data_IF_115868914061
#
_entry.id   IF_115868914061
#
_cell.length_a   1.000
_cell.length_b   1.000
_cell.length_c   1.000
_cell.angle_alpha   90.00
_cell.angle_beta   90.00
_cell.angle_gamma   90.00
#
_symmetry.space_group_name_H-M   'P 1'
#
loop_
_entity.id
_entity.type
_entity.pdbx_description
1 polymer ?
#
# COMPACT_ATOMS: atom_id res chain seq x y z
N UNK A 1 -38.16 -17.57 -18.42
CA UNK A 1 -37.88 -19.43 -18.05
C UNK A 1 -37.47 -19.27 -17.05
N UNK A 2 -38.41 -20.02 -16.21
CA UNK A 2 -37.82 -20.21 -14.64
C UNK A 2 -37.03 -21.27 -14.43
N UNK A 3 -35.68 -21.13 -14.34
CA UNK A 3 -34.43 -22.44 -13.87
C UNK A 3 -35.23 -22.65 -13.07
N UNK A 4 -35.13 -24.45 -13.23
CA UNK A 4 -35.25 -25.29 -11.86
C UNK A 4 -34.38 -24.80 -10.65
N UNK A 5 -34.30 -24.88 -9.54
CA UNK A 5 -33.70 -24.53 -8.45
C UNK A 5 -32.21 -25.94 -8.63
N UNK A 6 -32.52 -26.81 -8.85
CA UNK A 6 -31.32 -27.49 -8.89
C UNK A 6 -30.22 -27.33 -9.88
N UNK A 7 -30.59 -26.81 -11.48
CA UNK A 7 -29.66 -26.26 -12.63
C UNK A 7 -28.68 -25.00 -11.86
N UNK A 8 -29.70 -23.85 -10.97
CA UNK A 8 -29.64 -22.60 -10.73
C UNK A 8 -28.30 -23.22 -9.43
N UNK A 9 -28.45 -24.01 -8.68
CA UNK A 9 -27.56 -24.54 -7.64
C UNK A 9 -26.19 -25.01 -8.39
N UNK A 10 -26.61 -26.05 -9.28
CA UNK A 10 -25.39 -26.95 -10.02
C UNK A 10 -24.53 -25.45 -10.83
N UNK A 11 -25.00 -24.26 -11.43
CA UNK A 11 -24.33 -23.56 -12.12
C UNK A 11 -23.38 -22.80 -11.18
N UNK A 12 -24.02 -22.42 -9.81
CA UNK A 12 -23.60 -21.22 -9.15
C UNK A 12 -22.11 -22.60 -8.33
N UNK A 13 -22.27 -23.58 -8.09
CA UNK A 13 -21.58 -24.15 -7.72
C UNK A 13 -19.71 -24.30 -8.77
N UNK A 14 -20.37 -24.80 -9.80
CA UNK A 14 -19.11 -24.99 -10.69
C UNK A 14 -18.59 -23.81 -11.01
N UNK A 15 -19.14 -22.34 -10.48
CA UNK A 15 -18.86 -21.05 -11.17
C UNK A 15 -17.89 -21.00 -9.61
N UNK A 16 -18.13 -21.57 -8.66
CA UNK A 16 -17.40 -21.50 -7.77
C UNK A 16 -16.14 -22.63 -7.59
N UNK A 17 -16.20 -23.57 -8.52
CA UNK A 17 -15.17 -24.36 -8.74
C UNK A 17 -14.01 -23.70 -9.39
N UNK A 18 -14.50 -23.62 -10.51
CA UNK A 18 -14.12 -22.24 -11.64
C UNK A 18 -13.62 -21.13 -10.93
N UNK A 19 -13.40 -20.77 -9.86
CA UNK A 19 -13.49 -19.13 -9.40
C UNK A 19 -13.91 -18.16 -10.24
N UNK A 20 -15.33 -18.65 -10.61
CA UNK A 20 -16.25 -17.40 -10.95
C UNK A 20 -17.58 -17.03 -10.00
N UNK A 21 -16.85 -16.25 -9.22
CA UNK A 21 -17.95 -15.48 -7.54
C UNK A 21 -18.92 -14.52 -8.65
N UNK A 22 -18.66 -13.80 -9.91
CA UNK A 22 -19.54 -12.74 -10.08
C UNK A 22 -20.71 -13.02 -10.94
N UNK A 23 -21.93 -13.01 -10.25
CA UNK A 23 -23.41 -13.67 -11.13
C UNK A 23 -23.24 -13.22 -12.30
N UNK A 24 -22.86 -11.86 -12.85
CA UNK A 24 -22.56 -11.67 -14.36
C UNK A 24 -21.49 -12.67 -15.30
N UNK A 25 -20.08 -12.71 -14.68
CA UNK A 25 -19.39 -13.40 -15.65
C UNK A 25 -19.98 -15.31 -15.43
N UNK A 26 -21.20 -15.93 -14.35
CA UNK A 26 -21.42 -16.65 -14.47
C UNK A 26 -22.85 -16.47 -15.56
N UNK A 27 -23.46 -15.16 -15.82
CA UNK A 27 -24.61 -15.31 -16.99
C UNK A 27 -23.47 -15.66 -18.19
N UNK A 28 -22.27 -14.83 -18.34
CA UNK A 28 -21.46 -14.66 -19.58
C UNK A 28 -21.13 -16.20 -19.55
N UNK A 29 -20.82 -17.18 -19.12
CA UNK A 29 -20.36 -18.40 -18.80
C UNK A 29 -21.51 -19.27 -19.34
N UNK A 30 -22.78 -19.12 -19.13
CA UNK A 30 -23.93 -19.81 -19.34
C UNK A 30 -24.20 -19.72 -20.77
N UNK A 31 -23.25 -18.59 -21.29
CA UNK A 31 -24.11 -17.76 -22.77
C UNK A 31 -22.43 -18.99 -23.68
N UNK A 32 -20.91 -18.62 -22.94
CA UNK A 32 -20.24 -18.82 -24.15
C UNK A 32 -19.57 -20.48 -24.15
N UNK A 33 -19.84 -20.82 -22.62
CA UNK A 33 -18.69 -22.49 -21.65
C UNK A 33 -19.77 -23.30 -21.86
N UNK A 34 -19.30 -24.32 -22.71
CA UNK A 34 -20.16 -25.58 -22.72
C UNK A 34 -20.58 -26.81 -21.62
N UNK A 35 -19.75 -26.40 -20.76
CA UNK A 35 -19.92 -27.20 -19.22
C UNK A 35 -21.41 -26.43 -18.66
N UNK A 36 -21.09 -24.81 -18.74
CA UNK A 36 -21.92 -23.91 -17.80
C UNK A 36 -23.58 -24.17 -18.50
N UNK A 37 -23.48 -24.17 -20.11
CA UNK A 37 -24.74 -24.95 -20.78
C UNK A 37 -24.65 -26.24 -20.44
N UNK A 38 -24.04 -27.08 -20.70
CA UNK A 38 -24.69 -28.46 -20.67
C UNK A 38 -25.70 -28.68 -19.44
N UNK A 39 -24.96 -28.04 -18.21
CA UNK A 39 -25.13 -28.28 -16.83
C UNK A 39 -26.41 -27.55 -16.45
N UNK A 40 -26.84 -26.32 -17.07
CA UNK A 40 -27.54 -24.95 -16.79
C UNK A 40 -29.41 -26.26 -17.92
N UNK A 41 -28.87 -27.44 -18.56
CA UNK A 41 -29.73 -27.68 -19.59
C UNK A 41 -30.50 -26.56 -20.45
N UNK A 42 -29.01 -25.82 -20.67
CA UNK A 42 -29.26 -25.15 -21.87
C UNK A 42 -29.62 -23.72 -21.38
N UNK A 43 -30.66 -23.53 -20.10
CA UNK A 43 -31.12 -22.33 -19.69
C UNK A 43 -30.04 -21.15 -19.49
N UNK A 44 -30.61 -20.26 -19.53
CA UNK A 44 -29.72 -18.91 -19.22
C UNK A 44 -30.33 -18.02 -18.49
N UNK A 45 -29.98 -18.06 -17.02
CA UNK A 45 -30.16 -17.06 -16.03
C UNK A 45 -29.93 -15.98 -16.47
N UNK A 46 -30.29 -14.98 -15.58
CA UNK A 46 -29.62 -13.60 -15.95
C UNK A 46 -29.29 -13.33 -14.69
N UNK A 47 -27.78 -12.43 -14.79
CA UNK A 47 -27.22 -12.45 -13.50
C UNK A 47 -28.27 -12.44 -11.67
N UNK A 48 -29.41 -11.57 -12.29
CA UNK A 48 -30.18 -11.25 -11.21
C UNK A 48 -31.15 -12.21 -10.80
N UNK A 49 -31.46 -13.36 -11.58
CA UNK A 49 -32.36 -14.54 -10.96
C UNK A 49 -31.02 -14.86 -10.52
N UNK A 50 -29.85 -15.41 -10.45
CA UNK A 50 -28.71 -16.42 -10.11
C UNK A 50 -28.34 -15.62 -8.50
N UNK A 51 -28.36 -14.28 -8.66
CA UNK A 51 -27.82 -13.25 -7.45
C UNK A 51 -28.93 -13.31 -6.06
N UNK A 52 -30.26 -13.42 -7.00
CA UNK A 52 -31.75 -13.95 -6.12
C UNK A 52 -31.53 -15.25 -5.68
N UNK A 53 -31.09 -16.04 -6.39
CA UNK A 53 -31.16 -17.63 -5.65
C UNK A 53 -29.94 -17.77 -4.74
N UNK A 54 -29.17 -16.90 -4.97
CA UNK A 54 -27.82 -16.99 -4.22
C UNK A 54 -28.32 -16.08 -2.83
N UNK A 55 -28.97 -15.27 -2.91
CA UNK A 55 -28.97 -14.32 -1.33
C UNK A 55 -30.25 -14.85 -1.04
N UNK A 56 -31.22 -15.55 -1.06
CA UNK A 56 -32.54 -16.06 -0.87
C UNK A 56 -32.84 -17.24 -0.24
N UNK A 57 -31.95 -18.02 -1.32
CA UNK A 57 -32.40 -19.68 -1.58
C UNK A 57 -30.93 -20.25 -0.59
N UNK A 58 -30.00 -19.72 -1.03
CA UNK A 58 -28.63 -20.08 -0.21
C UNK A 58 -28.22 -19.36 0.91
N UNK A 59 -28.65 -18.82 1.32
CA UNK A 59 -28.34 -17.89 2.78
C UNK A 59 -28.14 -18.95 3.94
N UNK A 60 -26.87 -18.58 3.95
CA UNK A 60 -26.33 -19.38 5.45
C UNK A 60 -25.95 -20.67 5.20
N UNK A 61 -26.14 -21.47 3.91
CA UNK A 61 -26.44 -23.00 3.73
C UNK A 61 -25.33 -23.11 2.72
N UNK A 62 -24.84 -22.08 1.80
CA UNK A 62 -23.92 -22.48 0.77
C UNK A 62 -22.82 -22.98 0.61
N UNK A 63 -21.78 -22.55 2.11
CA UNK A 63 -20.76 -22.76 2.89
C UNK A 63 -20.52 -24.13 3.37
N UNK A 64 -21.66 -24.58 3.89
CA UNK A 64 -21.90 -26.10 4.52
C UNK A 64 -21.95 -27.11 3.36
N UNK A 65 -22.47 -26.83 2.41
CA UNK A 65 -23.03 -27.37 1.25
C UNK A 65 -21.59 -27.69 0.43
N UNK A 66 -21.27 -26.95 -0.26
CA UNK A 66 -20.12 -26.31 -0.88
C UNK A 66 -18.71 -26.80 -0.57
N UNK A 67 -18.70 -27.25 0.69
CA UNK A 67 -17.57 -27.97 1.63
C UNK A 67 -18.38 -29.28 1.58
N UNK A 68 -19.46 -30.01 1.50
CA UNK A 68 -19.20 -31.18 1.41
C UNK A 68 -19.21 -31.37 0.03
N UNK A 69 -19.19 -30.80 -0.91
CA UNK A 69 -18.68 -31.48 -2.38
C UNK A 69 -17.74 -31.21 -2.51
N UNK A 70 -16.97 -30.19 -2.17
CA UNK A 70 -15.39 -30.58 -2.03
C UNK A 70 -14.34 -31.89 -1.54
N UNK A 71 -15.32 -31.79 -0.05
CA UNK A 71 -14.76 -33.32 0.15
C UNK A 71 -15.24 -34.44 0.04
N UNK A 72 -15.95 -34.89 -0.97
CA UNK A 72 -16.86 -35.59 -2.05
C UNK A 72 -15.58 -35.92 -2.83
N UNK A 73 -15.30 -34.64 -3.44
CA UNK A 73 -14.41 -34.86 -4.49
C UNK A 73 -12.81 -34.77 -4.26
N UNK A 74 -12.87 -34.54 -3.39
CA UNK A 74 -11.15 -34.80 -2.93
C UNK A 74 -11.18 -36.28 -2.37
N UNK A 75 -12.04 -37.50 -2.15
CA UNK A 75 -12.39 -38.70 -1.34
C UNK A 75 -12.26 -39.22 -2.80
N UNK A 76 -12.92 -38.70 -3.99
CA UNK A 76 -13.05 -39.43 -5.12
C UNK A 76 -11.60 -39.19 -5.70
N UNK A 77 -10.51 -38.63 -5.17
CA UNK A 77 -9.46 -38.22 -5.80
C UNK A 77 -9.27 -36.84 -7.11
N UNK A 78 -10.65 -36.37 -7.19
CA UNK A 78 -11.13 -35.79 -8.76
C UNK A 78 -10.38 -34.02 -8.26
N UNK A 79 -10.05 -34.24 -6.99
CA UNK A 79 -9.14 -32.69 -6.54
C UNK A 79 -8.46 -33.15 -5.54
N UNK A 80 -7.09 -32.85 -5.52
CA UNK A 80 -5.95 -32.21 -4.36
C UNK A 80 -6.16 -31.24 -3.78
N UNK A 81 -6.26 -31.08 -2.25
CA UNK A 81 -6.49 -30.01 -1.23
C UNK A 81 -4.79 -30.01 -0.39
N UNK A 82 -4.07 -31.02 -1.52
CA UNK A 82 -2.75 -30.59 -0.92
C UNK A 82 -1.66 -29.48 -1.49
N UNK A 83 -2.82 -29.00 -2.60
CA UNK A 83 -2.44 -27.71 -3.35
C UNK A 83 -3.18 -26.61 -3.43
N UNK A 84 -3.72 -25.89 -2.51
CA UNK A 84 -4.52 -24.74 -2.77
C UNK A 84 -4.05 -24.10 -3.31
N UNK A 85 -3.47 -23.58 -4.51
CA UNK A 85 -3.42 -22.43 -5.25
C UNK A 85 -4.77 -21.19 -4.64
N UNK A 86 -4.95 -20.26 -4.16
CA UNK A 86 -5.26 -18.95 -3.54
C UNK A 86 -4.73 -18.33 -5.36
N UNK A 87 -5.06 -18.60 -6.41
CA UNK A 87 -5.17 -17.32 -7.09
C UNK A 87 -5.65 -16.56 -7.32
N UNK A 88 -5.62 -15.60 -6.25
CA UNK A 88 -6.47 -14.40 -6.19
C UNK A 88 -5.11 -13.34 -6.53
N UNK A 89 -5.33 -13.53 -8.57
CA UNK A 89 -4.96 -12.04 -9.00
C UNK A 89 -5.59 -11.07 -8.80
N UNK A 90 -5.74 -10.39 -7.59
CA UNK A 90 -5.50 -8.84 -7.61
C UNK A 90 -4.27 -7.80 -8.55
N UNK A 91 -4.60 -7.80 -9.81
CA UNK A 91 -4.02 -7.03 -10.48
C UNK A 91 -4.36 -5.56 -9.23
N UNK A 92 -3.99 -5.13 -8.75
CA UNK A 92 -3.53 -4.03 -8.63
C UNK A 92 -2.47 -3.68 -9.23
N UNK A 93 -3.04 -3.06 -10.30
CA UNK A 93 -1.78 -1.93 -11.09
C UNK A 93 -0.98 -1.77 -10.45
N UNK A 94 0.15 -1.74 -11.76
CA UNK A 94 1.66 -1.57 -10.68
C UNK A 94 1.59 0.02 -10.54
N UNK A 95 0.60 0.37 -9.84
CA UNK A 95 0.44 1.91 -8.67
C UNK A 95 1.06 1.08 -7.50
N UNK A 96 2.15 1.00 -7.52
CA UNK A 96 2.67 1.13 -6.03
C UNK A 96 2.29 2.05 -4.81
N UNK A 97 1.75 1.24 -4.23
CA UNK A 97 1.28 1.95 -2.73
C UNK A 97 2.01 3.65 -2.58
N UNK A 98 3.43 3.31 -2.65
CA UNK A 98 4.35 4.48 -2.57
C UNK A 98 4.58 5.53 -3.97
N UNK A 99 3.59 4.92 -5.18
CA UNK A 99 3.57 6.23 -6.55
C UNK A 99 3.07 7.94 -6.18
N UNK A 100 2.60 8.03 -5.04
CA UNK A 100 2.04 9.18 -4.14
C UNK A 100 3.37 10.35 -3.58
N UNK A 101 3.35 11.35 -3.74
CA UNK A 101 4.44 12.19 -2.94
C UNK A 101 3.30 13.07 -2.41
N UNK A 102 3.56 13.31 -1.09
CA UNK A 102 2.52 14.06 -0.37
C UNK A 102 3.60 15.52 0.30
N UNK A 103 3.29 16.68 -0.14
CA UNK A 103 3.72 18.21 0.35
C UNK A 103 3.94 18.13 1.92
N UNK A 104 2.87 17.57 2.52
CA UNK A 104 2.49 18.06 4.04
C UNK A 104 3.92 17.19 4.23
N UNK A 105 4.47 15.56 4.02
CA UNK A 105 4.97 15.24 4.10
C UNK A 105 7.02 15.34 4.07
N UNK A 106 6.51 15.88 2.85
CA UNK A 106 8.26 17.05 2.42
C UNK A 106 8.55 17.76 3.53
N UNK A 107 7.93 18.59 4.02
CA UNK A 107 7.52 19.77 4.97
C UNK A 107 8.08 19.67 6.63
N UNK A 108 7.14 18.34 6.68
CA UNK A 108 7.52 17.77 7.80
C UNK A 108 9.02 16.90 8.31
N UNK A 109 9.65 16.43 6.71
CA UNK A 109 10.81 15.58 6.70
C UNK A 109 11.58 16.84 6.60
N UNK A 110 11.74 17.71 6.39
CA UNK A 110 12.71 19.46 6.34
C UNK A 110 12.90 19.57 8.05
N UNK A 111 11.45 19.56 8.57
CA UNK A 111 11.87 20.38 9.91
C UNK A 111 12.12 19.34 10.87
N UNK A 112 12.37 17.66 10.75
CA UNK A 112 12.94 17.02 11.75
C UNK A 112 14.46 17.09 11.08
N UNK A 113 14.89 17.38 9.90
CA UNK A 113 16.06 16.84 9.37
C UNK A 113 16.95 18.39 9.91
N UNK A 114 16.37 19.61 10.88
CA UNK A 114 16.92 20.95 11.29
C UNK A 114 16.57 20.45 12.29
N UNK A 115 15.80 19.89 13.37
CA UNK A 115 15.39 19.48 14.60
C UNK A 115 16.80 18.32 14.97
N UNK A 116 17.02 17.76 14.04
CA UNK A 116 17.89 16.38 14.22
C UNK A 116 19.03 17.18 14.13
N UNK A 117 19.95 18.10 13.57
CA UNK A 117 21.10 18.83 12.92
C UNK A 117 21.38 19.67 14.26
N UNK A 118 20.08 20.46 15.18
CA UNK A 118 20.35 21.20 15.68
C UNK A 118 20.66 20.66 17.04
N UNK A 119 20.20 19.65 17.09
CA UNK A 119 20.35 18.35 18.69
C UNK A 119 22.09 17.89 18.01
N UNK A 120 22.09 17.49 17.06
CA UNK A 120 23.80 17.02 16.87
C UNK A 120 24.56 18.46 17.19
N UNK A 121 24.48 19.75 16.73
CA UNK A 121 24.89 21.03 16.98
C UNK A 121 25.18 20.88 18.60
N UNK A 122 23.91 21.14 19.47
CA UNK A 122 24.29 21.31 20.62
C UNK A 122 25.08 19.84 21.68
N UNK A 123 24.84 18.77 21.31
CA UNK A 123 25.78 17.58 21.46
C UNK A 123 27.30 18.23 21.57
N UNK A 124 27.38 18.28 20.14
CA UNK A 124 29.14 18.80 19.55
C UNK A 124 29.59 19.96 20.34
N UNK A 125 28.61 20.82 20.50
CA UNK A 125 29.01 22.02 22.06
C UNK A 125 29.00 21.52 22.81
N UNK A 126 28.73 21.28 23.57
CA UNK A 126 28.26 20.40 25.13
C UNK A 126 29.69 19.39 25.73
N UNK A 127 29.90 18.39 24.40
CA UNK A 127 31.19 17.68 24.23
C UNK A 127 32.87 18.67 24.22
N UNK A 128 32.42 19.51 23.69
CA UNK A 128 33.55 20.41 22.78
C UNK A 128 33.53 21.79 22.93
N UNK A 129 32.81 22.54 23.86
CA UNK A 129 32.60 23.93 24.24
C UNK A 129 33.65 24.84 24.19
N UNK A 130 35.13 24.20 24.11
CA UNK A 130 36.18 25.14 24.47
C UNK A 130 36.68 25.37 22.62
N UNK A 131 36.32 24.52 21.58
CA UNK A 131 36.64 24.28 20.43
C UNK A 131 35.69 24.83 19.53
N UNK A 132 34.48 25.36 19.72
CA UNK A 132 33.15 25.78 18.98
C UNK A 132 32.92 27.06 19.67
N UNK A 133 33.58 27.77 20.43
CA UNK A 133 33.35 28.88 20.77
C UNK A 133 33.29 30.04 20.37
N UNK A 134 33.80 29.99 19.01
CA UNK A 134 33.97 30.76 17.96
C UNK A 134 33.00 30.49 16.84
N UNK A 135 32.41 29.93 16.73
CA UNK A 135 30.93 29.53 15.83
C UNK A 135 30.07 30.06 15.69
N UNK A 136 29.44 30.96 14.53
CA UNK A 136 28.45 31.86 14.64
C UNK A 136 27.12 31.29 14.73
N UNK A 137 26.31 31.53 15.52
CA UNK A 137 25.08 31.21 15.82
C UNK A 137 23.96 30.78 14.35
N UNK A 138 24.17 29.63 14.07
CA UNK A 138 23.84 28.55 12.91
C UNK A 138 22.43 28.73 12.61
N UNK A 139 21.86 30.04 11.81
CA UNK A 139 20.01 29.65 11.99
C UNK A 139 20.08 28.39 10.69
N UNK A 140 19.18 27.66 11.34
CA UNK A 140 18.93 26.20 10.74
C UNK A 140 17.56 26.37 10.23
N UNK A 141 16.62 27.39 10.28
CA UNK A 141 15.30 27.98 9.63
C UNK A 141 15.56 28.10 8.43
N UNK A 142 16.75 28.13 7.89
CA UNK A 142 17.19 27.91 6.09
C UNK A 142 17.77 26.47 5.77
N UNK A 143 17.18 26.29 5.94
CA UNK A 143 17.85 24.43 5.35
C UNK A 143 18.31 24.28 3.72
N UNK A 144 19.85 24.86 3.86
CA UNK A 144 20.26 24.73 2.59
C UNK A 144 20.85 23.43 2.36
N UNK A 145 21.25 22.71 1.34
CA UNK A 145 22.31 21.58 1.49
C UNK A 145 23.62 21.62 1.20
N UNK A 146 24.26 22.61 1.04
CA UNK A 146 25.45 22.93 1.26
C UNK A 146 25.94 22.94 2.42
N UNK A 147 24.98 24.27 3.11
CA UNK A 147 25.37 24.62 4.22
C UNK A 147 24.99 23.08 5.72
N UNK A 148 24.22 22.32 5.28
CA UNK A 148 23.92 21.31 5.79
C UNK A 148 24.86 20.20 6.09
N UNK A 149 25.22 20.39 4.74
CA UNK A 149 26.81 19.42 4.39
C UNK A 149 27.82 19.75 5.22
N UNK A 150 28.34 21.48 5.11
CA UNK A 150 29.47 22.12 5.84
C UNK A 150 29.60 21.63 7.41
N UNK A 151 28.14 22.05 7.83
CA UNK A 151 28.01 21.62 9.81
C UNK A 151 28.08 20.30 9.80
N UNK A 152 27.82 19.32 8.87
CA UNK A 152 27.76 17.85 8.99
C UNK A 152 29.21 17.79 9.82
N UNK A 153 30.12 17.56 8.75
CA UNK A 153 31.39 17.64 8.59
C UNK A 153 32.61 18.52 9.42
N UNK A 154 31.53 20.11 9.91
CA UNK A 154 31.99 20.30 11.21
C UNK A 154 32.21 19.42 12.18
N UNK A 155 30.85 19.10 12.84
CA UNK A 155 30.44 18.33 13.33
C UNK A 155 31.92 17.01 13.84
N UNK A 156 31.34 15.95 12.71
CA UNK A 156 32.51 15.53 12.65
C UNK A 156 33.96 15.41 13.03
N UNK A 157 34.39 16.72 12.03
CA UNK A 157 36.14 16.69 12.71
C UNK A 157 35.90 16.89 14.12
N UNK A 158 34.99 18.04 14.98
CA UNK A 158 35.38 18.22 15.97
C UNK A 158 34.87 16.83 16.85
N UNK A 159 34.32 15.58 16.97
CA UNK A 159 33.59 15.16 16.90
C UNK A 159 34.75 13.56 16.96
N UNK A 160 35.59 13.71 16.28
CA UNK A 160 36.38 12.51 15.48
C UNK A 160 37.03 11.83 16.49
N UNK A 161 37.54 12.61 17.66
CA UNK A 161 38.85 11.53 18.45
C UNK A 161 38.47 11.96 19.88
N UNK A 162 36.82 12.04 19.64
CA UNK A 162 36.28 12.07 21.23
C UNK A 162 35.33 10.75 21.57
N UNK A 163 35.44 10.16 22.63
CA UNK A 163 34.41 9.17 23.10
C UNK A 163 32.90 9.17 22.73
N UNK A 164 32.29 9.46 21.53
CA UNK A 164 30.65 9.41 21.72
C UNK A 164 30.02 8.26 21.65
N UNK A 165 28.88 8.34 22.07
CA UNK A 165 27.72 7.33 22.42
C UNK A 165 27.38 6.74 20.45
N UNK A 166 27.36 5.49 20.93
CA UNK A 166 27.23 4.72 19.73
C UNK A 166 25.92 5.29 18.51
N UNK A 167 24.81 5.94 19.36
CA UNK A 167 24.03 6.53 18.76
C UNK A 167 23.90 8.12 17.84
N UNK A 168 24.63 8.59 18.72
CA UNK A 168 25.28 9.97 17.90
C UNK A 168 26.12 9.50 16.57
N UNK A 169 26.99 8.58 16.96
CA UNK A 169 27.94 8.37 15.78
C UNK A 169 27.20 7.36 14.30
N UNK A 170 26.33 6.95 14.96
CA UNK A 170 25.15 6.37 13.56
C UNK A 170 24.44 7.38 13.27
N UNK A 171 23.69 8.73 13.74
CA UNK A 171 23.07 9.52 13.49
C UNK A 171 24.08 10.33 12.47
N UNK A 172 25.41 10.69 12.76
CA UNK A 172 26.61 11.49 12.19
C UNK A 172 26.46 10.80 10.90
N UNK A 173 26.26 9.33 11.00
CA UNK A 173 27.15 8.56 9.40
C UNK A 173 26.06 8.48 8.77
N UNK A 174 24.61 8.39 9.35
CA UNK A 174 23.15 8.72 8.47
C UNK A 174 23.18 10.48 7.93
N UNK A 175 22.97 11.27 8.76
CA UNK A 175 23.50 12.34 7.82
C UNK A 175 24.60 12.84 7.36
N UNK A 176 25.45 12.62 6.96
CA UNK A 176 26.85 12.84 6.21
C UNK A 176 26.09 12.30 5.06
N UNK A 177 25.44 10.57 4.94
CA UNK A 177 25.34 9.96 3.42
C UNK A 177 24.19 10.22 3.19
N UNK A 178 23.15 11.22 3.65
CA UNK A 178 21.68 10.75 3.18
C UNK A 178 20.87 12.46 3.43
N UNK A 179 21.55 13.44 4.10
CA UNK A 179 20.80 14.17 4.61
C UNK A 179 20.92 15.28 3.23
N UNK A 180 21.86 15.62 2.96
CA UNK A 180 22.14 16.72 1.96
C UNK A 180 21.20 16.37 0.12
N UNK A 181 21.29 14.82 0.12
CA UNK A 181 21.03 14.14 -1.24
C UNK A 181 19.37 14.03 -0.76
N UNK A 182 18.80 14.34 0.45
CA UNK A 182 17.38 14.23 0.49
C UNK A 182 16.45 15.73 0.54
N UNK A 183 17.48 16.51 1.02
CA UNK A 183 17.20 17.90 0.57
C UNK A 183 16.96 18.60 -0.77
N UNK A 184 17.88 18.54 -1.57
CA UNK A 184 18.11 18.46 -2.57
C UNK A 184 16.99 17.99 -3.82
N UNK A 185 16.63 16.55 -3.22
CA UNK A 185 15.58 15.47 -3.28
C UNK A 185 14.17 16.54 -3.21
N UNK A 186 13.75 16.93 -1.86
CA UNK A 186 12.94 17.61 -1.75
C UNK A 186 12.69 18.81 -2.35
N UNK A 187 13.84 19.70 -2.34
CA UNK A 187 13.55 20.68 -3.23
C UNK A 187 13.06 20.34 -5.28
N UNK A 188 13.35 19.57 -5.55
CA UNK A 188 13.03 18.94 -6.74
C UNK A 188 11.50 18.77 -6.41
N UNK A 189 11.21 18.28 -5.73
CA UNK A 189 9.76 17.50 -5.46
C UNK A 189 8.89 18.34 -4.80
N UNK A 190 9.46 20.43 -4.25
CA UNK A 190 8.56 21.05 -3.92
C UNK A 190 8.57 21.69 -5.75
N UNK A 191 8.97 21.96 -5.87
CA UNK A 191 9.50 22.52 -7.29
C UNK A 191 8.34 22.19 -8.27
N UNK A 192 7.75 20.62 -7.82
CA UNK A 192 6.74 19.46 -8.82
C UNK A 192 5.32 20.51 -7.90
N UNK A 193 5.54 20.34 -6.72
CA UNK A 193 4.32 20.04 -6.55
C UNK A 193 3.47 21.49 -6.32
N UNK A 194 4.27 23.13 -6.56
CA UNK A 194 4.13 24.33 -7.08
C UNK A 194 2.90 24.16 -5.85
N UNK A 195 1.59 24.38 -6.10
CA UNK A 195 0.33 24.71 -5.24
C UNK A 195 -0.36 23.53 -4.67
N UNK A 196 0.06 22.54 -5.33
CA UNK A 196 -0.50 21.40 -4.92
C UNK A 196 -0.58 20.41 -4.03
N UNK A 197 -1.44 19.79 -3.18
CA UNK A 197 -0.96 19.07 -1.96
C UNK A 197 -0.53 17.98 -2.28
N UNK A 198 -0.41 17.08 -3.32
CA UNK A 198 0.37 15.87 -4.12
C UNK A 198 0.41 15.66 -5.32
N UNK A 199 1.36 14.75 -5.10
CA UNK A 199 1.39 14.57 -6.95
C UNK A 199 2.11 12.88 -7.37
N UNK A 200 1.51 12.43 -8.56
CA UNK A 200 2.09 10.99 -8.51
C UNK A 200 3.48 10.67 -9.02
N UNK A 201 4.07 10.30 -8.41
CA UNK A 201 5.42 9.85 -9.36
C UNK A 201 5.59 9.59 -11.21
N UNK A 202 4.21 8.53 -11.29
CA UNK A 202 4.39 8.35 -12.57
C UNK A 202 3.80 9.16 -13.15
N UNK A 203 3.23 9.78 -12.82
CA UNK A 203 1.97 11.14 -13.77
C UNK A 203 1.99 11.96 -12.38
N UNK A 204 2.91 13.26 -13.46
CA UNK A 204 3.45 14.11 -12.41
C UNK A 204 1.92 15.89 -12.30
N UNK A 205 0.81 15.20 -13.14
CA UNK A 205 -0.18 15.89 -13.41
C UNK A 205 -1.03 15.50 -12.40
N UNK A 206 -1.10 13.80 -12.23
CA UNK A 206 -2.17 13.62 -11.09
C UNK A 206 -1.62 14.37 -9.79
N UNK A 207 -3.32 14.20 -9.07
CA UNK A 207 -2.87 15.10 -8.19
C UNK A 207 -4.15 13.75 -7.36
N UNK A 208 -3.73 13.19 -6.10
CA UNK A 208 -4.44 12.32 -4.94
C UNK A 208 -5.02 13.25 -3.84
N UNK A 209 -6.53 13.54 -3.66
CA UNK A 209 -7.05 13.60 -2.33
C UNK A 209 -7.09 12.76 -1.66
N UNK A 210 -6.98 12.67 -0.20
CA UNK A 210 -6.85 11.39 0.42
C UNK A 210 -8.14 11.91 1.56
N UNK A 211 -9.58 11.23 1.26
CA UNK A 211 -10.48 11.53 1.46
C UNK A 211 -10.56 11.21 3.60
N UNK A 212 -11.18 11.96 4.18
CA UNK A 212 -11.13 11.34 5.68
C UNK A 212 -11.97 10.19 5.78
N UNK A 213 -11.66 8.87 6.39
CA UNK A 213 -12.95 7.87 6.77
C UNK A 213 -13.75 9.03 7.02
N UNK A 214 -15.49 8.67 6.83
CA UNK A 214 -16.87 9.02 7.44
C UNK A 214 -16.67 7.95 8.42
N UNK A 215 -16.56 8.22 9.76
CA UNK A 215 -17.53 7.98 10.42
C UNK A 215 -18.61 7.56 10.31
N UNK A 216 -19.38 6.71 10.47
CA UNK A 216 -20.59 6.07 10.27
C UNK A 216 -21.10 6.00 12.15
N UNK A 217 -21.20 7.21 12.13
CA UNK A 217 -22.18 7.00 13.57
C UNK A 217 -23.31 6.49 12.84
N UNK A 218 -23.96 5.35 13.32
CA UNK A 218 -24.92 4.79 13.15
C UNK A 218 -25.67 5.08 14.38
N UNK A 219 -27.04 6.24 14.28
CA UNK A 219 -27.39 5.96 15.35
C UNK A 219 -29.11 5.38 14.95
#
# INVERSE_FOLDING_TARGET
MILPPENAFESIDLGYLSNIYSSRKMEQALKENIHFMWLSAMSRPDHNTLNRFRSERLKGEVKAIFTQIVLLLEKEGLVSLETTFVDGTKIEANANRYTFVWGRAIKKHQVRIAEQLEELWNYAESVAKEELQNTENIDFKEIDSEKVAQTINKINEVLKDKKIPSKVRQKLNYAKKNWANNLDKYKKQQAILQARNSYSKTDTDATFMRMKPKVREFH
#
